data_IF_521768171396
#
_entry.id   IF_521768171396
#
_cell.length_a   1.000
_cell.length_b   1.000
_cell.length_c   1.000
_cell.angle_alpha   90.00
_cell.angle_beta   90.00
_cell.angle_gamma   90.00
#
_symmetry.space_group_name_H-M   'P 1'
#
loop_
_entity.id
_entity.type
_entity.pdbx_description
1 polymer ?
#
# COMPACT_ATOMS: atom_id res chain seq x y z
N UNK A 1 -17.50 4.99 30.19
CA UNK A 1 -17.44 3.89 30.33
C UNK A 1 -17.87 3.17 28.96
N UNK A 2 -17.69 2.29 28.53
CA UNK A 2 -18.45 1.83 27.74
C UNK A 2 -17.95 1.90 25.79
N UNK A 3 -17.49 1.92 25.23
CA UNK A 3 -17.95 0.12 24.82
C UNK A 3 -16.33 -1.13 24.21
N UNK A 4 -16.39 -1.58 25.18
CA UNK A 4 -16.09 -3.21 24.46
C UNK A 4 -16.64 -3.64 22.81
N UNK A 5 -16.03 -4.31 22.42
CA UNK A 5 -15.84 -5.95 21.40
C UNK A 5 -17.23 -5.45 20.18
N UNK A 6 -15.80 -6.09 19.03
CA UNK A 6 -16.19 -6.25 17.66
C UNK A 6 -15.40 -5.75 16.40
N UNK A 7 -14.86 -7.07 17.34
CA UNK A 7 -14.82 -8.55 16.45
C UNK A 7 -15.67 -9.38 15.09
N UNK A 8 -15.30 -7.81 14.05
CA UNK A 8 -15.83 -8.46 12.66
C UNK A 8 -15.18 -6.95 11.91
N UNK A 9 -13.84 -6.42 12.01
CA UNK A 9 -13.93 -5.27 11.33
C UNK A 9 -13.20 -5.23 9.63
N UNK A 10 -14.41 -4.68 9.00
CA UNK A 10 -14.19 -4.29 7.94
C UNK A 10 -13.38 -2.78 7.98
N UNK A 11 -12.19 -3.31 8.02
CA UNK A 11 -10.99 -2.03 7.84
C UNK A 11 -11.23 -1.29 6.84
N UNK A 12 -11.40 0.00 7.26
CA UNK A 12 -11.62 0.81 6.18
C UNK A 12 -10.23 1.61 5.80
N UNK A 13 -9.94 1.82 4.46
CA UNK A 13 -8.86 2.41 4.01
C UNK A 13 -8.37 3.11 5.05
N UNK A 14 -8.75 4.46 5.56
CA UNK A 14 -8.69 4.97 6.60
C UNK A 14 -8.52 4.54 7.91
N UNK A 15 -8.80 3.31 8.45
CA UNK A 15 -8.50 2.73 9.60
C UNK A 15 -7.24 1.95 9.39
N UNK A 16 -7.07 1.42 8.50
CA UNK A 16 -5.37 0.68 7.67
C UNK A 16 -4.52 1.98 8.39
N UNK A 17 -4.94 2.72 7.38
CA UNK A 17 -3.80 4.18 7.71
C UNK A 17 -3.36 4.49 8.72
N UNK A 18 -4.65 4.81 9.44
CA UNK A 18 -4.34 5.48 10.90
C UNK A 18 -3.59 4.41 11.80
N UNK A 19 -3.37 3.13 11.69
CA UNK A 19 -2.68 2.08 12.48
C UNK A 19 -1.05 1.46 11.71
N UNK A 20 -1.52 2.18 10.38
CA UNK A 20 0.25 2.11 9.57
C UNK A 20 1.01 3.59 10.42
N UNK A 21 0.16 4.47 10.39
CA UNK A 21 0.72 6.03 10.71
C UNK A 21 0.84 5.83 12.46
N UNK A 22 0.30 5.03 13.33
CA UNK A 22 0.83 4.65 14.77
C UNK A 22 2.08 3.93 14.83
N UNK A 23 1.89 2.85 14.22
CA UNK A 23 3.29 1.87 13.71
C UNK A 23 4.56 2.43 13.20
N UNK A 24 4.53 3.70 13.21
CA UNK A 24 5.93 4.73 12.90
C UNK A 24 5.88 4.80 10.66
N UNK A 25 4.49 4.22 10.20
CA UNK A 25 4.29 3.94 8.84
C UNK A 25 3.83 5.19 8.01
N UNK A 26 4.19 6.37 7.76
CA UNK A 26 3.83 7.63 7.28
C UNK A 26 3.91 7.74 6.08
N UNK A 27 4.63 7.03 4.87
CA UNK A 27 5.32 7.15 4.29
C UNK A 27 4.31 6.59 2.95
N UNK A 28 4.28 7.09 1.65
CA UNK A 28 3.61 6.28 0.37
C UNK A 28 4.83 6.06 -0.09
N UNK A 29 4.70 5.07 -1.37
CA UNK A 29 5.29 4.47 -2.59
C UNK A 29 5.23 4.63 -3.97
N UNK A 30 4.92 5.92 -4.47
CA UNK A 30 4.39 6.34 -5.58
C UNK A 30 5.30 6.21 -6.64
N UNK A 31 4.86 5.89 -7.62
CA UNK A 31 5.67 5.65 -9.36
C UNK A 31 5.86 6.58 -9.86
N UNK A 32 6.86 7.26 -10.48
CA UNK A 32 6.90 8.61 -11.50
C UNK A 32 7.00 8.50 -12.38
N UNK A 33 6.74 9.35 -13.76
CA UNK A 33 6.31 8.97 -15.08
C UNK A 33 7.81 8.17 -15.75
N UNK A 34 8.70 8.39 -15.19
CA UNK A 34 10.10 7.26 -15.15
C UNK A 34 9.97 6.00 -15.15
N UNK A 35 9.04 5.77 -14.75
CA UNK A 35 8.50 4.21 -14.19
C UNK A 35 9.31 3.78 -12.75
N UNK A 36 9.71 4.64 -12.34
CA UNK A 36 10.45 4.50 -11.02
C UNK A 36 9.46 4.74 -9.74
N UNK A 37 9.78 3.18 -8.78
CA UNK A 37 9.29 4.04 -7.65
C UNK A 37 9.80 4.85 -6.61
N UNK A 38 9.77 5.55 -5.90
CA UNK A 38 10.44 6.64 -5.08
C UNK A 38 9.10 6.90 -3.80
N UNK A 39 9.94 6.65 -2.69
CA UNK A 39 9.50 6.83 -1.43
C UNK A 39 8.56 8.55 -1.35
N UNK A 40 8.04 9.06 -0.22
CA UNK A 40 7.10 10.11 -0.41
C UNK A 40 8.50 10.65 0.51
N UNK A 41 9.31 12.07 -0.21
CA UNK A 41 9.72 12.64 0.39
C UNK A 41 11.41 12.35 0.55
N UNK A 42 11.97 11.14 -0.65
CA UNK A 42 13.11 10.64 -0.94
C UNK A 42 13.56 10.91 -2.57
N UNK A 43 13.90 11.15 -2.82
CA UNK A 43 14.60 11.24 -4.14
C UNK A 43 15.51 10.06 -4.48
N UNK A 44 15.44 9.06 -3.53
CA UNK A 44 16.17 7.71 -3.82
C UNK A 44 14.74 7.40 -4.66
N UNK A 45 15.39 6.19 -5.31
CA UNK A 45 14.34 5.75 -6.55
C UNK A 45 14.74 4.04 -5.91
N UNK A 46 13.70 3.33 -5.47
CA UNK A 46 13.49 2.10 -5.09
C UNK A 46 13.20 1.23 -6.41
N UNK A 47 14.26 -0.56 -5.90
CA UNK A 47 13.90 -1.31 -7.04
C UNK A 47 13.25 -2.09 -6.66
N UNK A 48 12.44 -2.89 -6.98
CA UNK A 48 11.72 -3.79 -6.93
C UNK A 48 12.12 -4.88 -5.85
N UNK A 49 13.33 -5.30 -6.19
CA UNK A 49 14.78 -6.26 -5.30
C UNK A 49 14.94 -5.93 -3.93
N UNK A 50 14.85 -4.78 -4.06
CA UNK A 50 14.37 -3.70 -2.51
C UNK A 50 13.66 -3.80 -1.53
N UNK A 51 12.22 -3.94 -2.18
CA UNK A 51 11.10 -3.40 -1.39
C UNK A 51 10.70 -5.48 -1.43
N UNK A 52 9.84 -5.48 -0.17
CA UNK A 52 9.40 -6.70 -0.15
C UNK A 52 7.67 -6.46 0.45
N UNK A 53 7.14 -7.34 -0.51
CA UNK A 53 5.34 -7.11 -0.10
C UNK A 53 5.39 -8.19 1.15
N UNK A 54 4.81 -7.43 2.53
CA UNK A 54 4.61 -8.22 3.64
C UNK A 54 2.60 -8.41 3.58
N UNK A 55 2.45 -7.57 3.48
CA UNK A 55 0.91 -7.62 2.87
C UNK A 55 0.32 -6.89 1.78
N UNK A 56 -1.05 -7.48 1.85
CA UNK A 56 -1.67 -6.82 0.74
C UNK A 56 -3.59 -6.18 1.25
N UNK A 57 -3.90 -5.26 1.59
CA UNK A 57 -5.70 -4.99 1.82
C UNK A 57 -6.03 -4.68 0.79
N UNK A 58 -7.15 -5.00 0.26
CA UNK A 58 -8.34 -4.60 -0.34
C UNK A 58 -9.54 -3.89 -0.20
N UNK A 59 -9.94 -2.65 -0.10
CA UNK A 59 -10.64 -1.89 0.26
C UNK A 59 -11.51 -1.73 -1.11
N UNK A 60 -12.89 -1.51 -0.86
CA UNK A 60 -14.34 -0.83 -1.59
C UNK A 60 -14.05 0.61 -1.34
N UNK A 61 -14.36 1.40 -2.61
CA UNK A 61 -14.10 2.67 -2.05
C UNK A 61 -15.59 3.21 -1.69
N UNK A 62 -15.42 3.72 -0.33
CA UNK A 62 -16.96 4.50 0.40
C UNK A 62 -17.33 5.27 -0.43
N UNK A 63 -17.14 5.85 -1.76
CA UNK A 63 -18.23 6.83 -2.34
C UNK A 63 -18.34 5.83 -3.83
N UNK A 64 -17.99 5.21 -4.19
CA UNK A 64 -17.95 4.30 -5.61
C UNK A 64 -17.90 2.75 -5.06
N UNK A 65 -18.77 2.02 -5.70
CA UNK A 65 -18.38 0.51 -5.52
C UNK A 65 -17.73 -0.04 -6.43
N UNK A 66 -17.57 1.01 -7.51
CA UNK A 66 -16.36 1.04 -8.88
C UNK A 66 -15.27 1.24 -8.57
N UNK A 67 -15.12 1.91 -7.58
CA UNK A 67 -13.61 2.36 -7.19
C UNK A 67 -13.48 1.64 -6.19
N UNK A 68 -12.21 0.70 -7.00
CA UNK A 68 -11.26 -0.39 -5.84
C UNK A 68 -10.14 0.22 -5.44
N UNK A 69 -9.55 -0.06 -4.24
CA UNK A 69 -8.21 0.79 -3.69
C UNK A 69 -7.07 -0.59 -2.72
N UNK A 70 -6.57 -0.83 -3.56
CA UNK A 70 -5.86 -2.07 -3.32
C UNK A 70 -4.13 -1.20 -2.21
N UNK A 71 -3.81 -1.95 -1.13
CA UNK A 71 -2.92 -1.34 -0.05
C UNK A 71 -2.23 -2.28 -0.53
N UNK A 72 -0.77 -2.11 -0.71
CA UNK A 72 0.09 -3.10 -0.37
C UNK A 72 0.94 -2.46 0.79
N UNK A 73 1.55 -3.31 1.62
CA UNK A 73 2.52 -3.44 2.68
C UNK A 73 4.10 -3.58 2.10
N UNK A 74 5.03 -2.62 2.12
CA UNK A 74 6.44 -3.37 2.06
C UNK A 74 7.17 -2.96 2.56
N UNK A 75 8.29 -3.59 2.78
CA UNK A 75 9.33 -3.11 3.65
C UNK A 75 10.77 -3.02 2.70
N UNK A 76 11.42 -2.11 2.96
CA UNK A 76 12.48 -1.89 2.41
C UNK A 76 13.32 -2.98 3.29
N UNK A 77 14.69 -3.10 2.00
CA UNK A 77 16.09 -4.06 2.86
C UNK A 77 16.76 -3.16 4.17
N UNK A 78 16.36 -2.07 4.49
CA UNK A 78 16.68 -1.08 5.71
C UNK A 78 15.68 -1.19 6.58
N UNK A 79 14.72 -1.97 6.44
CA UNK A 79 13.52 -2.58 7.63
C UNK A 79 12.50 -0.88 7.62
N UNK A 80 12.60 -0.18 6.70
CA UNK A 80 11.84 0.77 6.57
C UNK A 80 10.22 0.52 5.91
N UNK A 81 9.12 0.66 6.65
CA UNK A 81 8.16 0.17 5.93
C UNK A 81 7.39 1.07 5.39
N UNK A 82 6.67 1.05 4.17
CA UNK A 82 5.55 2.03 3.39
C UNK A 82 4.76 1.50 2.50
N UNK A 83 4.01 1.92 1.92
CA UNK A 83 2.90 1.61 1.11
C UNK A 83 2.69 2.33 0.40
N UNK A 84 2.21 1.11 -0.83
CA UNK A 84 1.46 1.81 -2.15
C UNK A 84 -0.16 1.47 -2.21
N UNK A 85 -0.67 2.71 -2.45
CA UNK A 85 -2.02 2.57 -2.34
C UNK A 85 -2.57 3.04 -3.99
N UNK A 86 -2.75 1.85 -4.40
CA UNK A 86 -3.42 1.56 -5.87
C UNK A 86 -4.84 1.86 -5.87
N UNK A 87 -5.57 2.98 -6.54
CA UNK A 87 -6.85 3.16 -6.62
C UNK A 87 -7.16 2.71 -7.92
N UNK A 88 -7.58 1.69 -8.19
CA UNK A 88 -7.95 0.68 -9.69
C UNK A 88 -9.45 0.86 -9.47
N UNK A 89 -9.71 1.40 -11.02
CA UNK A 89 -11.06 1.44 -11.32
C UNK A 89 -11.43 2.63 -12.96
N UNK A 90 -12.56 3.10 -12.78
CA UNK A 90 -12.89 3.71 -13.63
C UNK A 90 -11.52 5.34 -13.79
N UNK A 91 -10.94 5.70 -12.58
CA UNK A 91 -10.11 6.48 -12.83
C UNK A 91 -9.11 5.38 -12.09
N UNK A 92 -8.24 5.02 -13.12
CA UNK A 92 -6.88 4.76 -12.62
C UNK A 92 -5.86 5.26 -12.22
N UNK A 93 -4.95 5.64 -10.90
CA UNK A 93 -4.42 6.71 -10.93
C UNK A 93 -2.73 6.30 -11.61
N UNK A 94 -2.63 5.08 -11.99
CA UNK A 94 -1.47 4.41 -12.61
C UNK A 94 -2.06 3.68 -13.38
N UNK A 95 -1.98 4.45 -14.99
CA UNK A 95 -2.11 3.72 -16.45
C UNK A 95 -1.54 3.23 -17.20
N UNK A 96 -0.56 2.35 -16.91
CA UNK A 96 0.53 1.83 -17.12
C UNK A 96 0.98 0.22 -16.70
N UNK A 97 1.16 -0.08 -17.42
CA UNK A 97 1.76 -1.98 -17.30
C UNK A 97 3.20 -1.83 -16.62
N UNK A 98 3.71 -0.86 -16.69
CA UNK A 98 5.11 -1.18 -15.81
C UNK A 98 4.81 -0.75 -14.33
N UNK A 99 3.33 -0.37 -13.69
CA UNK A 99 3.37 -0.07 -12.40
C UNK A 99 3.39 -1.94 -11.99
N UNK A 100 2.24 -2.43 -12.80
CA UNK A 100 1.72 -3.83 -12.69
C UNK A 100 2.70 -5.13 -12.92
N UNK A 101 4.25 -4.50 -13.57
CA UNK A 101 5.45 -5.38 -14.13
C UNK A 101 6.03 -5.03 -12.80
N UNK A 102 6.12 -3.65 -12.19
CA UNK A 102 7.16 -3.60 -11.00
C UNK A 102 6.15 -4.30 -9.96
N UNK A 103 5.19 -3.69 -9.42
CA UNK A 103 4.57 -5.05 -8.53
C UNK A 103 4.62 -6.32 -8.58
N UNK A 104 4.43 -6.77 -9.49
CA UNK A 104 4.89 -8.56 -9.82
C UNK A 104 6.44 -8.66 -10.02
N UNK A 105 7.62 -7.84 -9.87
CA UNK A 105 8.23 -8.15 -9.94
C UNK A 105 9.17 -7.76 -8.22
N UNK A 106 7.85 -7.53 -7.32
CA UNK A 106 8.28 -7.11 -5.72
C UNK A 106 8.60 -8.63 -5.59
N UNK A 107 9.11 -9.25 -4.57
CA UNK A 107 9.27 -10.44 -3.81
C UNK A 107 7.76 -10.30 -2.71
N UNK A 108 7.39 -11.29 -2.64
CA UNK A 108 5.54 -11.44 -1.84
C UNK A 108 6.22 -12.15 -0.28
N UNK A 109 6.33 -11.44 0.52
CA UNK A 109 6.54 -12.15 1.70
C UNK A 109 5.49 -12.15 2.82
N UNK A 110 4.38 -12.43 2.42
CA UNK A 110 3.05 -12.41 3.27
C UNK A 110 3.40 -13.28 4.67
N UNK A 111 3.05 -12.03 5.74
CA UNK A 111 3.25 -12.86 6.86
C UNK A 111 1.89 -12.37 7.63
N UNK A 112 1.20 -13.72 8.10
CA UNK A 112 0.07 -13.26 8.65
C UNK A 112 0.38 -12.98 10.20
N UNK A 113 0.99 -12.46 10.48
CA UNK A 113 1.61 -11.00 11.64
C UNK A 113 1.04 -9.76 11.66
N UNK A 114 1.05 -9.46 10.15
CA UNK A 114 0.99 -8.30 10.14
C UNK A 114 -0.42 -7.49 9.80
#
# INVERSE_FOLDING_TARGET
MEHSENNDQMTTLSQVMETLRKRGIHKEFRMNDECQMKYDNSEKNYTPEELLILKTYRFEGDSNPDDNVALYVLQDNEQNLGIIIDSYGADSNYSGEEFDTFLRAIPIQESDEY
#
